data_IF_386378880529
#
_entry.id   IF_386378880529
#
_cell.length_a   1.000
_cell.length_b   1.000
_cell.length_c   1.000
_cell.angle_alpha   90.00
_cell.angle_beta   90.00
_cell.angle_gamma   90.00
#
_symmetry.space_group_name_H-M   'P 1'
#
loop_
_entity.id
_entity.type
_entity.pdbx_description
1 polymer ?
#
# COMPACT_ATOMS: atom_id res chain seq x y z
N UNK A 1 3.48 22.09 -19.77
CA UNK A 1 2.49 20.80 -19.93
C UNK A 1 3.60 18.98 -19.97
N UNK A 2 4.28 19.47 -20.02
CA UNK A 2 5.68 18.48 -20.13
C UNK A 2 6.00 17.85 -18.23
N UNK A 3 5.71 18.81 -17.70
CA UNK A 3 6.40 18.41 -16.13
C UNK A 3 5.07 16.94 -15.41
N UNK A 4 3.77 17.38 -15.87
CA UNK A 4 3.13 16.03 -15.54
C UNK A 4 3.26 14.44 -16.02
N UNK A 5 3.38 15.10 -16.85
CA UNK A 5 3.97 13.57 -18.06
C UNK A 5 4.96 12.84 -17.50
N UNK A 6 5.86 13.57 -17.16
CA UNK A 6 7.23 13.35 -16.85
C UNK A 6 6.84 12.40 -15.41
N UNK A 7 6.21 12.87 -14.50
CA UNK A 7 5.80 12.49 -13.35
C UNK A 7 5.11 11.53 -13.17
N UNK A 8 3.94 11.17 -14.32
CA UNK A 8 3.20 10.01 -15.04
C UNK A 8 4.41 9.29 -15.02
N UNK A 9 4.75 9.19 -16.08
CA UNK A 9 6.06 8.73 -16.41
C UNK A 9 6.96 7.73 -15.33
N UNK A 10 7.24 8.69 -14.29
CA UNK A 10 8.51 7.74 -13.35
C UNK A 10 7.55 7.25 -12.83
N UNK A 11 6.24 7.50 -12.06
CA UNK A 11 5.65 6.64 -11.62
C UNK A 11 5.31 5.16 -12.12
N UNK A 12 5.26 5.50 -13.40
CA UNK A 12 4.26 3.98 -14.39
C UNK A 12 6.19 3.28 -14.24
N UNK A 13 6.98 3.85 -14.51
CA UNK A 13 8.42 3.29 -14.56
C UNK A 13 8.69 2.48 -12.91
N UNK A 14 8.86 3.77 -12.43
CA UNK A 14 8.42 2.98 -10.75
C UNK A 14 7.77 2.06 -10.53
N UNK A 15 6.46 1.72 -10.87
CA UNK A 15 5.77 1.02 -10.42
C UNK A 15 5.76 -0.38 -11.66
N UNK A 16 6.22 -0.05 -12.36
CA UNK A 16 6.96 -1.02 -13.51
C UNK A 16 7.50 -2.75 -12.92
N UNK A 17 9.04 -1.56 -12.36
CA UNK A 17 10.03 -2.02 -11.93
C UNK A 17 9.64 -2.99 -10.69
N UNK A 18 8.85 -1.76 -9.55
CA UNK A 18 8.47 -2.80 -8.31
C UNK A 18 7.90 -3.90 -8.30
N UNK A 19 6.47 -3.70 -9.13
CA UNK A 19 5.99 -5.06 -9.39
C UNK A 19 6.81 -6.18 -10.16
N UNK A 20 7.30 -5.78 -11.11
CA UNK A 20 8.56 -7.02 -11.32
C UNK A 20 9.20 -7.48 -10.47
N UNK A 21 9.90 -6.68 -9.60
CA UNK A 21 10.71 -7.75 -8.44
C UNK A 21 9.86 -7.89 -7.38
N UNK A 22 8.69 -7.66 -7.55
CA UNK A 22 7.44 -8.62 -6.56
C UNK A 22 7.34 -10.19 -6.91
N UNK A 23 7.45 -10.12 -8.53
CA UNK A 23 6.87 -11.16 -8.71
C UNK A 23 7.71 -12.53 -8.47
N UNK A 24 6.78 -13.29 -8.51
CA UNK A 24 7.25 -14.98 -8.20
C UNK A 24 8.28 -15.21 -9.36
N UNK A 25 8.31 -14.93 -10.68
CA UNK A 25 9.43 -15.54 -11.15
C UNK A 25 10.92 -14.72 -11.37
N UNK A 26 10.73 -13.35 -10.21
CA UNK A 26 11.87 -12.82 -9.46
C UNK A 26 12.26 -13.53 -8.44
N UNK A 27 11.93 -13.52 -7.64
CA UNK A 27 11.75 -14.52 -6.22
C UNK A 27 11.79 -15.96 -6.40
N UNK A 28 11.77 -16.74 -7.74
CA UNK A 28 12.25 -17.82 -7.61
C UNK A 28 13.59 -17.86 -8.35
N UNK A 29 13.86 -17.17 -9.43
CA UNK A 29 15.28 -17.06 -9.64
C UNK A 29 16.35 -16.18 -8.89
N UNK A 30 15.87 -15.84 -7.82
CA UNK A 30 16.40 -15.20 -6.28
C UNK A 30 17.12 -16.86 -5.66
N UNK A 31 16.20 -17.28 -5.49
CA UNK A 31 15.99 -18.38 -4.43
C UNK A 31 16.98 -19.22 -5.26
N UNK A 32 16.92 -19.71 -6.72
CA UNK A 32 17.39 -20.47 -7.45
C UNK A 32 19.25 -20.18 -7.09
N UNK A 33 19.60 -19.05 -6.95
CA UNK A 33 20.74 -18.29 -7.04
C UNK A 33 21.21 -18.14 -5.83
N UNK A 34 20.61 -17.84 -4.69
CA UNK A 34 21.34 -17.91 -3.36
C UNK A 34 20.55 -18.52 -2.10
N UNK A 35 19.77 -19.83 -2.80
CA UNK A 35 19.41 -20.86 -2.15
C UNK A 35 18.70 -20.01 -0.69
N UNK A 36 18.40 -20.11 0.18
CA UNK A 36 17.61 -20.59 1.86
C UNK A 36 17.81 -19.01 2.05
N UNK A 37 19.46 -18.65 1.51
CA UNK A 37 19.29 -16.94 2.43
C UNK A 37 18.29 -16.17 1.34
N UNK A 38 18.13 -16.72 0.27
CA UNK A 38 16.95 -15.59 -0.49
C UNK A 38 15.75 -15.36 0.16
N UNK A 39 14.87 -16.52 1.19
CA UNK A 39 14.18 -16.42 1.79
C UNK A 39 14.23 -15.41 2.61
N UNK A 40 15.28 -15.58 3.89
CA UNK A 40 15.55 -14.31 4.88
C UNK A 40 15.22 -12.94 4.36
N UNK A 41 15.98 -12.92 3.31
CA UNK A 41 16.45 -11.20 2.50
C UNK A 41 15.75 -10.93 1.85
N UNK A 42 14.99 -11.60 1.41
CA UNK A 42 14.19 -11.06 0.07
C UNK A 42 13.41 -9.96 0.33
N UNK A 43 12.84 -10.03 1.41
CA UNK A 43 11.53 -8.72 1.63
C UNK A 43 12.44 -7.60 2.14
N UNK A 44 13.42 -7.71 3.40
CA UNK A 44 14.05 -6.68 3.90
C UNK A 44 15.28 -5.71 2.36
N UNK A 45 15.39 -6.62 1.35
CA UNK A 45 16.11 -5.97 0.31
C UNK A 45 15.32 -5.36 -0.79
N UNK A 46 13.81 -6.09 -0.91
CA UNK A 46 12.58 -5.31 -1.58
C UNK A 46 12.26 -4.28 -1.07
N UNK A 47 11.99 -4.06 0.30
CA UNK A 47 11.35 -2.69 0.93
C UNK A 47 12.51 -1.69 0.62
N UNK A 48 13.70 -1.84 1.15
CA UNK A 48 14.64 -0.53 1.06
C UNK A 48 14.97 -0.58 -0.43
N UNK A 49 14.65 -1.19 -1.70
CA UNK A 49 15.35 -1.14 -3.09
C UNK A 49 13.62 -0.40 -3.20
N UNK A 50 12.45 -0.23 -2.77
CA UNK A 50 10.79 0.11 -3.13
C UNK A 50 11.27 1.36 -2.64
N UNK A 51 12.07 2.35 -1.40
CA UNK A 51 12.18 3.29 -0.76
C UNK A 51 13.02 3.70 -1.22
N UNK A 52 14.28 3.15 -1.66
CA UNK A 52 15.10 3.99 -2.88
C UNK A 52 15.05 4.90 -4.17
N UNK A 53 14.64 3.41 -4.64
CA UNK A 53 13.77 3.83 -6.02
C UNK A 53 12.20 4.58 -6.22
N UNK A 54 11.88 5.02 -4.93
CA UNK A 54 10.87 6.08 -5.60
C UNK A 54 11.19 7.68 -4.88
N UNK A 55 12.51 7.42 -4.18
CA UNK A 55 13.48 8.87 -4.03
C UNK A 55 13.90 9.72 -5.14
N UNK A 56 14.28 9.02 -6.61
CA UNK A 56 13.79 9.86 -7.74
C UNK A 56 12.55 10.20 -8.23
N UNK A 57 11.21 9.56 -8.13
CA UNK A 57 10.29 9.94 -8.26
C UNK A 57 10.27 11.62 -7.29
N UNK A 58 10.60 11.43 -6.58
CA UNK A 58 10.26 12.69 -4.85
C UNK A 58 11.28 13.86 -5.54
N UNK A 59 12.60 13.48 -5.99
CA UNK A 59 13.11 14.14 -6.40
C UNK A 59 12.80 14.99 -7.48
N UNK A 60 12.43 14.20 -8.41
CA UNK A 60 11.77 14.71 -10.20
C UNK A 60 10.99 16.00 -9.72
N UNK A 61 9.53 15.17 -8.55
CA UNK A 61 8.70 16.11 -8.30
C UNK A 61 8.93 17.73 -7.86
N UNK A 62 10.20 17.61 -7.01
CA UNK A 62 10.90 18.83 -6.59
C UNK A 62 11.47 19.27 -7.96
N UNK A 63 11.83 18.75 -8.29
CA UNK A 63 12.63 19.46 -9.77
C UNK A 63 11.59 20.55 -10.81
N UNK A 64 10.20 19.28 -10.67
CA UNK A 64 9.29 19.39 -11.97
C UNK A 64 7.91 20.20 -11.25
N UNK A 65 7.79 21.21 -10.07
CA UNK A 65 6.47 21.22 -9.26
C UNK A 65 5.28 21.40 -10.18
N UNK A 66 5.54 21.83 -11.33
CA UNK A 66 4.63 22.07 -12.24
C UNK A 66 3.52 23.35 -12.08
N UNK A 67 2.44 23.97 -12.61
CA UNK A 67 1.64 24.74 -12.21
C UNK A 67 0.88 25.03 -11.17
N UNK A 68 0.86 25.75 -10.40
CA UNK A 68 -0.36 26.05 -8.93
C UNK A 68 -1.74 25.59 -9.63
N UNK A 69 -2.37 24.72 -9.22
CA UNK A 69 -3.75 24.19 -8.85
C UNK A 69 -5.14 24.94 -8.09
N UNK A 70 -4.43 24.68 -6.46
CA UNK A 70 -4.84 25.87 -5.36
C UNK A 70 -3.76 25.10 -4.00
N UNK A 71 -3.97 26.27 -3.61
CA UNK A 71 -3.50 26.66 -2.43
C UNK A 71 -4.13 26.87 -1.26
N UNK A 72 -4.53 26.29 0.07
CA UNK A 72 -5.72 25.86 1.04
C UNK A 72 -4.86 27.61 1.91
N UNK A 73 -5.82 28.76 2.35
CA UNK A 73 -5.54 29.26 2.91
C UNK A 73 -5.97 28.96 4.83
N UNK A 74 -5.78 29.60 5.43
CA UNK A 74 -6.50 28.96 6.80
C UNK A 74 -7.95 28.97 6.99
N UNK A 75 -8.94 28.28 7.29
CA UNK A 75 -8.86 27.22 7.98
C UNK A 75 -8.66 26.23 7.64
N UNK A 76 -9.12 26.28 6.20
CA UNK A 76 -8.62 25.07 5.49
C UNK A 76 -7.66 24.04 5.18
N UNK A 77 -6.42 24.95 5.06
CA UNK A 77 -4.98 24.37 5.24
C UNK A 77 -4.70 23.01 6.60
N UNK A 78 -4.83 24.04 7.42
CA UNK A 78 -4.67 23.55 9.23
C UNK A 78 -5.87 22.18 8.72
N UNK A 79 -7.13 22.18 8.33
CA UNK A 79 -7.65 21.10 8.82
C UNK A 79 -7.37 19.87 8.00
N UNK A 80 -6.54 20.23 6.58
CA UNK A 80 -6.23 19.29 5.67
C UNK A 80 -4.76 18.66 6.41
N UNK A 81 -3.89 19.12 7.22
CA UNK A 81 -2.43 18.86 7.68
C UNK A 81 -3.28 18.07 8.78
N UNK A 82 -4.33 18.45 9.36
CA UNK A 82 -5.01 17.27 10.70
C UNK A 82 -5.14 16.08 10.31
N UNK A 83 -6.15 15.99 9.04
CA UNK A 83 -6.34 15.19 8.05
C UNK A 83 -5.36 14.35 7.70
N UNK A 84 -4.36 14.90 7.11
CA UNK A 84 -3.24 14.02 6.83
C UNK A 84 -2.37 13.66 8.17
N UNK A 85 -2.59 14.13 9.35
CA UNK A 85 -2.07 13.40 10.81
C UNK A 85 -2.44 12.43 11.09
N UNK A 86 -4.31 12.49 10.62
CA UNK A 86 -4.94 11.39 11.29
C UNK A 86 -4.64 10.18 9.92
N UNK A 87 -4.17 10.36 9.10
CA UNK A 87 -3.87 9.21 7.75
C UNK A 87 -2.85 8.77 8.44
N UNK A 88 -1.51 9.59 8.66
CA UNK A 88 -0.80 8.75 9.11
C UNK A 88 -0.38 7.92 10.47
N UNK A 89 -1.28 8.15 11.53
CA UNK A 89 -2.33 7.48 12.76
C UNK A 89 -2.39 6.02 12.28
N UNK A 90 -3.34 6.54 11.51
CA UNK A 90 -4.39 5.24 11.01
C UNK A 90 -3.05 4.17 9.76
N UNK A 91 -2.04 5.00 9.47
CA UNK A 91 -0.86 4.21 8.85
C UNK A 91 -0.33 3.43 9.65
N UNK A 92 0.46 3.73 10.91
CA UNK A 92 1.00 3.44 11.82
C UNK A 92 -0.50 2.38 12.45
N UNK A 93 -1.33 2.24 13.11
CA UNK A 93 -1.91 1.50 13.75
C UNK A 93 -2.45 0.08 12.98
N UNK A 94 -2.40 0.33 11.24
CA UNK A 94 -2.64 -0.77 10.45
C UNK A 94 -1.19 -1.38 10.54
N UNK A 95 -0.31 -0.79 10.33
CA UNK A 95 1.36 -1.59 10.13
C UNK A 95 1.43 -2.08 11.50
N UNK A 96 1.08 -1.65 12.21
CA UNK A 96 1.25 -2.48 13.94
C UNK A 96 0.03 -3.72 13.52
N UNK A 97 -0.71 -3.51 13.24
CA UNK A 97 -1.99 -5.29 13.22
C UNK A 97 -0.98 -5.95 12.59
N UNK A 98 -0.47 -5.00 11.24
CA UNK A 98 -0.04 -6.36 10.24
C UNK A 98 1.61 -7.58 10.50
N UNK A 99 2.15 -6.89 11.60
CA UNK A 99 3.40 -7.55 12.46
C UNK A 99 4.27 -6.56 11.82
N UNK A 100 4.82 -5.60 12.17
CA UNK A 100 5.79 -4.89 11.42
C UNK A 100 6.85 -5.53 10.75
N UNK A 101 7.44 -6.64 12.19
CA UNK A 101 8.63 -7.21 12.13
C UNK A 101 8.67 -7.89 10.63
N UNK A 102 7.53 -8.59 10.69
CA UNK A 102 7.50 -9.22 9.34
C UNK A 102 7.20 -9.07 8.28
N UNK A 103 6.25 -7.51 8.26
CA UNK A 103 5.98 -6.79 6.94
C UNK A 103 7.40 -5.98 6.42
N UNK A 104 8.14 -5.71 7.44
CA UNK A 104 9.69 -5.19 6.93
C UNK A 104 10.57 -6.34 6.36
N UNK A 105 10.33 -7.39 6.95
CA UNK A 105 11.51 -8.23 6.83
C UNK A 105 12.39 -8.86 7.43
N UNK A 106 12.33 -7.94 9.03
CA UNK A 106 13.01 -8.23 9.83
C UNK A 106 13.13 -9.80 10.35
N UNK A 107 11.75 -10.19 10.42
CA UNK A 107 11.62 -11.27 11.49
C UNK A 107 12.40 -12.21 11.05
N UNK A 108 11.89 -12.32 9.57
CA UNK A 108 12.89 -12.96 8.51
C UNK A 108 14.44 -13.40 8.30
N UNK A 109 14.71 -12.17 8.92
CA UNK A 109 16.60 -12.43 9.22
C UNK A 109 17.02 -13.35 10.76
N UNK A 110 16.27 -12.81 11.55
CA UNK A 110 16.11 -13.56 12.77
C UNK A 110 15.68 -15.05 12.81
N UNK A 111 14.61 -15.39 12.24
CA UNK A 111 14.05 -16.54 12.52
C UNK A 111 14.83 -17.55 11.08
N UNK A 112 15.15 -18.76 12.48
CA UNK A 112 15.94 -20.15 11.23
C UNK A 112 14.78 -20.98 10.68
N UNK A 113 13.70 -20.57 11.06
CA UNK A 113 12.35 -21.63 10.64
C UNK A 113 11.83 -21.91 8.90
N UNK A 114 11.11 -22.28 8.98
CA UNK A 114 10.06 -22.04 8.08
C UNK A 114 8.88 -21.13 8.34
N UNK A 115 8.80 -20.32 7.49
CA UNK A 115 7.74 -19.21 8.06
C UNK A 115 6.36 -19.65 8.09
N UNK A 116 5.70 -19.86 9.02
CA UNK A 116 4.50 -19.66 8.54
C UNK A 116 3.82 -18.52 7.83
N UNK A 117 2.68 -19.20 7.24
CA UNK A 117 1.67 -18.54 5.95
C UNK A 117 1.35 -17.17 7.45
N UNK A 118 0.75 -15.94 6.49
CA UNK A 118 0.36 -15.37 7.18
C UNK A 118 -0.63 -15.54 7.46
N UNK A 119 -1.39 -15.31 8.19
CA UNK A 119 -3.23 -15.47 8.66
C UNK A 119 -3.65 -14.04 8.01
N UNK A 120 -4.57 -14.71 7.96
CA UNK A 120 -5.61 -13.45 7.53
C UNK A 120 -6.48 -12.33 8.49
N UNK A 121 -5.91 -10.85 8.52
CA UNK A 121 -6.04 -10.28 9.42
C UNK A 121 -7.17 -9.83 9.19
N UNK A 122 -8.17 -10.12 10.31
CA UNK A 122 -10.21 -9.53 9.90
C UNK A 122 -10.16 -8.58 10.94
N UNK A 123 -9.60 -8.04 12.11
CA UNK A 123 -9.64 -7.47 13.05
C UNK A 123 -9.09 -6.26 12.40
N UNK A 124 -9.16 -5.16 14.04
CA UNK A 124 -8.96 -3.45 14.02
C UNK A 124 -9.35 -2.85 12.40
N UNK A 125 -8.48 -2.09 12.68
CA UNK A 125 -8.90 -1.26 10.77
C UNK A 125 -9.48 -1.97 10.05
N UNK A 126 -9.00 -3.83 10.10
CA UNK A 126 -9.35 -5.02 8.74
C UNK A 126 -11.17 -4.88 9.10
N UNK A 127 -11.57 -4.96 9.97
CA UNK A 127 -13.12 -4.86 10.26
C UNK A 127 -13.87 -3.83 9.34
N UNK A 128 -13.14 -2.74 9.04
CA UNK A 128 -13.51 -1.43 8.45
C UNK A 128 -13.62 -1.74 6.99
N UNK A 129 -12.31 -1.84 6.35
CA UNK A 129 -11.93 -1.68 4.83
C UNK A 129 -11.05 -3.41 5.31
N UNK A 130 -10.85 -3.50 3.88
CA UNK A 130 -9.82 -4.81 3.33
C UNK A 130 -8.30 -3.84 3.90
N UNK A 131 -8.51 -2.69 3.31
CA UNK A 131 -6.67 -2.72 2.73
C UNK A 131 -6.82 -0.59 3.25
N UNK A 132 -6.83 -1.32 5.12
CA UNK A 132 -6.37 -0.15 5.62
C UNK A 132 -5.52 0.88 5.22
N UNK A 133 -3.99 0.15 5.13
CA UNK A 133 -3.30 1.39 4.44
C UNK A 133 -3.47 1.79 3.15
N UNK A 134 -3.42 1.43 2.56
CA UNK A 134 -3.84 1.90 1.09
C UNK A 134 -4.99 3.22 1.41
N UNK A 135 -5.59 2.79 2.07
CA UNK A 135 -6.70 3.90 2.77
C UNK A 135 -6.03 5.08 3.03
N UNK A 136 -5.48 4.75 4.16
CA UNK A 136 -4.54 5.52 4.96
C UNK A 136 -3.66 6.64 3.67
N UNK A 137 -3.02 5.83 3.13
CA UNK A 137 -2.13 6.40 2.29
C UNK A 137 -2.73 7.43 0.97
N UNK A 138 -3.98 6.98 0.35
CA UNK A 138 -5.13 7.42 -0.39
C UNK A 138 -5.29 8.56 0.34
N UNK A 139 -5.81 8.86 1.58
CA UNK A 139 -6.47 10.01 2.79
C UNK A 139 -5.04 11.10 2.63
N UNK A 140 -3.87 10.54 2.72
CA UNK A 140 -2.38 11.14 3.04
C UNK A 140 -2.28 12.24 1.99
N UNK A 141 -2.46 11.55 0.50
CA UNK A 141 -2.18 12.68 -0.74
C UNK A 141 -3.52 12.98 -1.42
N UNK A 142 -4.07 12.95 -0.85
CA UNK A 142 -5.35 14.01 -1.22
C UNK A 142 -5.84 14.47 -0.57
N UNK A 143 -5.12 14.60 0.95
CA UNK A 143 -5.16 15.92 1.62
C UNK A 143 -4.41 16.59 2.03
N UNK A 144 -3.39 17.26 0.54
CA UNK A 144 -2.43 17.87 0.60
C UNK A 144 -2.88 19.59 0.66
N UNK A 145 -2.96 20.57 1.07
CA UNK A 145 -3.07 21.56 1.31
C UNK A 145 -2.10 22.62 0.07
N UNK A 146 -1.74 21.99 -0.14
CA UNK A 146 -1.16 22.53 -1.68
C UNK A 146 -0.77 21.70 -2.93
N UNK A 147 -1.95 21.74 -4.09
CA UNK A 147 -2.06 20.71 -5.17
C UNK A 147 -1.19 21.89 -6.75
N UNK A 148 -0.50 21.11 -7.02
CA UNK A 148 0.08 21.22 -8.47
C UNK A 148 -0.42 20.85 -9.66
N UNK A 149 -0.31 20.48 -10.91
CA UNK A 149 -0.36 19.95 -12.05
C UNK A 149 0.72 18.74 -11.57
N UNK A 150 2.09 19.09 -11.57
CA UNK A 150 2.69 17.87 -11.26
C UNK A 150 2.10 16.65 -9.51
N UNK A 151 2.15 17.71 -8.82
CA UNK A 151 1.27 17.14 -7.49
C UNK A 151 0.23 15.97 -7.73
N UNK A 152 -1.02 16.63 -9.06
CA UNK A 152 -2.34 15.96 -9.32
C UNK A 152 -1.74 14.70 -10.13
N UNK A 153 -0.86 15.12 -10.95
CA UNK A 153 0.13 13.52 -11.49
C UNK A 153 0.22 12.25 -10.93
N UNK A 154 1.39 12.89 -9.77
CA UNK A 154 1.23 12.07 -8.95
C UNK A 154 0.42 11.39 -7.86
N UNK A 155 -0.43 12.03 -7.44
CA UNK A 155 -1.81 11.52 -6.66
C UNK A 155 -2.90 10.45 -7.82
N UNK A 156 -2.83 11.02 -8.92
CA UNK A 156 -3.85 9.96 -9.72
C UNK A 156 -2.64 8.75 -10.32
N UNK A 157 -1.70 8.78 -10.63
CA UNK A 157 -0.60 7.46 -10.83
C UNK A 157 -0.16 6.81 -9.76
N UNK A 158 -0.46 7.40 -8.56
CA UNK A 158 -0.05 6.48 -7.09
C UNK A 158 -1.86 6.20 -6.41
N UNK A 159 -2.81 6.72 -7.01
CA UNK A 159 -4.18 5.98 -6.50
C UNK A 159 -4.40 4.65 -7.63
N UNK A 160 -3.52 5.10 -9.39
CA UNK A 160 -4.28 3.83 -9.86
C UNK A 160 -3.52 2.87 -9.60
N UNK A 161 -2.42 2.82 -9.19
CA UNK A 161 -0.97 1.73 -8.91
C UNK A 161 -1.80 1.16 -7.62
N UNK A 162 -2.50 1.90 -6.35
CA UNK A 162 -2.88 1.60 -5.30
C UNK A 162 -4.11 0.54 -5.40
N UNK A 163 -5.00 0.93 -6.53
CA UNK A 163 -6.08 0.60 -6.68
C UNK A 163 -6.05 -1.02 -7.85
N UNK A 164 -4.57 -1.10 -8.50
CA UNK A 164 -4.29 -2.13 -9.44
C UNK A 164 -3.84 -3.52 -8.43
N UNK A 165 -2.98 -2.63 -7.79
CA UNK A 165 -2.21 -3.57 -6.51
C UNK A 165 -3.47 -4.35 -5.71
N UNK A 166 -4.32 -3.31 -5.29
CA UNK A 166 -5.15 -4.49 -4.20
C UNK A 166 -6.05 -5.23 -5.08
N UNK A 167 -6.28 -4.90 -6.04
CA UNK A 167 -6.76 -5.99 -6.86
C UNK A 167 -6.22 -7.11 -7.08
N UNK A 168 -4.85 -7.08 -7.33
CA UNK A 168 -4.08 -8.04 -7.86
C UNK A 168 -3.86 -8.84 -6.18
N UNK A 169 -3.85 -7.82 -4.95
CA UNK A 169 -3.79 -8.80 -3.29
C UNK A 169 -4.76 -9.20 -3.41
N UNK A 170 -6.07 -8.78 -3.73
CA UNK A 170 -7.66 -9.82 -3.49
C UNK A 170 -7.31 -11.00 -4.32
N UNK A 171 -7.22 -10.83 -5.45
CA UNK A 171 -7.15 -12.15 -6.11
C UNK A 171 -5.46 -12.91 -5.22
N UNK A 172 -4.62 -12.91 -5.32
CA UNK A 172 -3.77 -13.98 -4.47
C UNK A 172 -4.43 -14.34 -3.10
N UNK A 173 -5.29 -13.32 -2.42
CA UNK A 173 -5.44 -13.71 -1.01
C UNK A 173 -7.03 -14.51 -1.52
N UNK A 174 -7.58 -14.66 -2.47
CA UNK A 174 -8.79 -15.92 -2.60
C UNK A 174 -7.99 -16.54 -3.21
N UNK A 175 -6.83 -17.10 -3.67
CA UNK A 175 -6.36 -18.29 -4.11
C UNK A 175 -5.63 -19.21 -2.84
N UNK A 176 -4.78 -18.13 -1.80
CA UNK A 176 -4.07 -18.72 -0.30
C UNK A 176 -5.06 -19.10 0.74
N UNK A 177 -6.43 -18.29 0.87
CA UNK A 177 -7.37 -18.07 2.04
C UNK A 177 -8.42 -18.53 1.65
N UNK A 178 -8.57 -19.00 -0.05
CA UNK A 178 -10.12 -19.55 -0.07
C UNK A 178 -11.63 -18.93 0.19
N UNK A 179 -12.10 -20.05 0.89
CA UNK A 179 -13.74 -19.36 1.22
C UNK A 179 -13.49 -18.87 2.73
N UNK A 180 -12.11 -18.49 3.24
CA UNK A 180 -12.47 -17.89 4.53
C UNK A 180 -12.45 -16.04 4.09
N UNK A 181 -11.64 -15.73 3.18
CA UNK A 181 -11.33 -14.76 2.23
C UNK A 181 -12.66 -14.02 1.72
N UNK A 182 -13.19 -14.83 1.02
CA UNK A 182 -14.61 -14.86 -0.14
C UNK A 182 -15.39 -14.31 1.16
N UNK A 183 -15.72 -15.15 2.23
CA UNK A 183 -16.48 -14.67 3.18
C UNK A 183 -16.18 -13.19 3.77
N UNK A 184 -14.69 -13.13 3.92
CA UNK A 184 -14.19 -11.55 4.61
C UNK A 184 -14.72 -10.60 3.71
N UNK A 185 -14.26 -10.85 2.23
CA UNK A 185 -14.70 -9.99 1.26
C UNK A 185 -16.22 -9.40 0.98
N UNK A 186 -17.07 -10.63 0.97
CA UNK A 186 -18.43 -10.16 1.36
C UNK A 186 -19.18 -9.19 2.53
N UNK A 187 -17.99 -9.33 3.13
CA UNK A 187 -18.71 -8.26 4.69
C UNK A 187 -17.99 -6.89 4.49
N UNK A 188 -17.31 -6.67 4.62
CA UNK A 188 -16.06 -5.79 4.35
C UNK A 188 -15.95 -5.08 2.82
N UNK A 189 -15.86 -3.85 2.59
CA UNK A 189 -15.80 -3.16 1.67
C UNK A 189 -13.75 -3.20 1.38
N UNK A 190 -13.61 -2.98 0.03
CA UNK A 190 -12.22 -2.42 -0.38
C UNK A 190 -11.46 -1.70 0.54
N UNK A 191 -11.84 -0.20 0.07
CA UNK A 191 -11.01 1.26 -0.08
C UNK A 191 -11.77 1.99 0.79
N UNK A 192 -13.02 2.39 1.03
CA UNK A 192 -14.01 2.82 1.42
C UNK A 192 -14.85 2.39 2.57
N UNK A 193 -14.18 2.98 3.84
CA UNK A 193 -14.95 2.18 4.63
C UNK A 193 -16.48 2.40 5.04
N UNK A 194 -16.80 1.60 5.67
CA UNK A 194 -18.35 1.15 6.01
C UNK A 194 -18.54 0.74 6.97
N UNK A 195 -19.37 1.02 8.27
CA UNK A 195 -19.97 0.27 9.09
C UNK A 195 -19.77 -1.14 9.02
N UNK A 196 -19.43 -1.94 9.58
CA UNK A 196 -19.07 -3.84 9.90
C UNK A 196 -20.84 -3.80 9.39
N UNK A 197 -21.33 -4.99 8.31
CA UNK A 197 -22.71 -5.63 8.87
C UNK A 197 -22.63 -6.85 9.59
N UNK A 198 -23.65 -6.71 10.97
CA UNK A 198 -24.08 -7.71 11.70
C UNK A 198 -23.61 -8.94 10.99
N UNK A 199 -23.11 -10.07 11.87
CA UNK A 199 -23.35 -11.32 11.07
C UNK A 199 -24.91 -11.75 11.72
N UNK A 200 -25.17 -12.13 10.24
CA UNK A 200 -26.45 -12.96 10.36
C UNK A 200 -26.38 -13.86 11.16
N UNK A 201 -27.18 -14.04 12.43
CA UNK A 201 -27.16 -15.35 13.08
C UNK A 201 -27.40 -16.34 11.89
N UNK A 202 -26.61 -17.65 12.62
CA UNK A 202 -27.04 -18.99 11.75
C UNK A 202 -28.25 -18.91 12.10
N UNK A 203 -29.17 -19.39 11.28
CA UNK A 203 -30.70 -19.80 10.90
C UNK A 203 -30.46 -21.11 12.15
N UNK A 204 -30.92 -21.39 12.90
CA UNK A 204 -31.03 -22.75 13.73
C UNK A 204 -32.15 -23.28 13.01
N UNK A 205 -31.72 -24.41 12.30
CA UNK A 205 -32.84 -25.38 11.99
C UNK A 205 -33.36 -26.31 13.24
#
# INVERSE_FOLDING_TARGET
MLEPLAILGAVAAYGAVHSLVASFGVKRWVRARLGPVADRVYRLAYNAFAVASFLPVLALLAWLPGDPLYQLRLPWSALAILGQGVALALLAIGLRQTDPWTFLGLRQLMDRGPSEPPSLIVTGLYRWVRHPLYTAGLLFIWLTPVMTTSVLALNLALSAYILIGSRLEERRLGIESGQAYADYKARVPSLIPRPPRPVAAPHRM
#
